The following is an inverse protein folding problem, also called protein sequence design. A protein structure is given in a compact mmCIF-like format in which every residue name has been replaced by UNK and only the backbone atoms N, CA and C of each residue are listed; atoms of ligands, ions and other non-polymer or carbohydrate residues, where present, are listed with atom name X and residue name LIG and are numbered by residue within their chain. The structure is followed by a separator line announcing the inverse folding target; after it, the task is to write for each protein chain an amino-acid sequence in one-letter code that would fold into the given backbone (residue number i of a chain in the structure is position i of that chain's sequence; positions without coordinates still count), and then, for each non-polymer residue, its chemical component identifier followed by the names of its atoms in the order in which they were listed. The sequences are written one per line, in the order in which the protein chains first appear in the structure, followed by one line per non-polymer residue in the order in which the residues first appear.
data_IF_777283015335
#
_entry.id   IF_777283015335
#
_cell.length_a   1.000
_cell.length_b   1.000
_cell.length_c   1.000
_cell.angle_alpha   90.00
_cell.angle_beta   90.00
_cell.angle_gamma   90.00
#
_symmetry.space_group_name_H-M   'P 1'
#
loop_
_entity.id
_entity.type
_entity.pdbx_description
1 polymer ?
#
# COMPACT_ATOMS: atom_id res chain seq x y z
N UNK A 1 5.34 -16.08 -94.93
CA UNK A 1 5.31 -16.15 -93.85
C UNK A 1 5.41 -14.70 -92.64
N UNK A 2 4.35 -14.31 -92.45
CA UNK A 2 5.06 -13.21 -91.28
C UNK A 2 4.69 -13.27 -89.83
N UNK A 3 5.39 -13.24 -89.15
CA UNK A 3 4.95 -13.46 -87.42
C UNK A 3 4.66 -12.57 -87.14
N UNK A 4 3.23 -12.44 -86.37
CA UNK A 4 2.38 -11.64 -85.42
C UNK A 4 3.26 -11.23 -84.76
N UNK A 5 2.96 -9.29 -84.62
CA UNK A 5 3.79 -8.64 -83.50
C UNK A 5 3.06 -8.42 -82.65
N UNK A 6 3.06 -9.20 -80.97
CA UNK A 6 2.20 -8.68 -79.61
C UNK A 6 1.56 -7.18 -80.00
N UNK A 7 0.18 -7.45 -79.36
CA UNK A 7 -0.27 -5.82 -79.11
C UNK A 7 -0.61 -6.24 -78.02
N UNK A 8 -0.66 -6.38 -76.62
CA UNK A 8 -0.98 -6.16 -75.38
C UNK A 8 -2.04 -4.78 -75.11
N UNK A 9 -3.32 -4.42 -75.57
CA UNK A 9 -3.69 -3.47 -75.02
C UNK A 9 -4.22 -3.72 -73.40
N UNK A 10 -3.70 -3.54 -72.61
CA UNK A 10 -3.52 -2.76 -71.01
C UNK A 10 -4.16 -1.63 -71.11
N UNK A 11 -5.78 -1.62 -71.04
CA UNK A 11 -6.55 -0.73 -70.94
C UNK A 11 -6.37 -0.07 -68.85
N UNK A 12 -5.46 0.70 -68.83
CA UNK A 12 -5.20 1.01 -67.59
C UNK A 12 -6.69 1.46 -67.20
N UNK A 13 -7.33 1.03 -66.02
CA UNK A 13 -8.24 1.37 -65.44
C UNK A 13 -7.67 2.60 -64.58
N UNK A 14 -8.06 3.72 -64.78
CA UNK A 14 -7.89 4.85 -63.88
C UNK A 14 -8.32 4.48 -63.20
N UNK A 15 -7.33 4.77 -61.38
CA UNK A 15 -8.06 5.02 -60.18
C UNK A 15 -8.43 6.16 -59.92
N UNK A 16 -9.53 7.13 -59.39
CA UNK A 16 -9.65 8.10 -59.12
C UNK A 16 -8.34 8.95 -57.89
N UNK A 17 -8.11 10.05 -58.00
CA UNK A 17 -7.71 10.12 -57.09
C UNK A 17 -8.14 10.10 -55.61
N UNK A 18 -7.15 9.82 -54.82
CA UNK A 18 -7.04 9.86 -53.49
C UNK A 18 -7.30 10.84 -52.79
N UNK A 19 -8.15 11.46 -52.61
CA UNK A 19 -8.47 13.07 -52.60
C UNK A 19 -7.31 13.23 -51.14
N UNK A 20 -6.77 14.57 -51.71
CA UNK A 20 -5.89 15.46 -50.45
C UNK A 20 -6.61 15.46 -49.31
N UNK A 21 -6.36 14.41 -48.35
CA UNK A 21 -6.87 14.54 -47.12
C UNK A 21 -6.63 16.12 -46.39
N UNK A 22 -7.39 17.32 -46.36
CA UNK A 22 -6.61 18.46 -45.63
C UNK A 22 -5.94 17.96 -44.53
N UNK A 23 -4.45 18.67 -44.21
CA UNK A 23 -4.25 18.44 -43.06
C UNK A 23 -3.99 19.19 -42.03
N UNK A 24 -5.58 19.64 -42.06
CA UNK A 24 -6.43 20.42 -40.92
C UNK A 24 -7.10 19.75 -40.27
N UNK A 25 -7.82 18.24 -40.60
CA UNK A 25 -8.16 17.26 -39.86
C UNK A 25 -7.29 16.52 -38.86
N UNK A 26 -5.91 16.22 -39.47
CA UNK A 26 -5.04 15.64 -38.68
C UNK A 26 -3.79 16.55 -37.69
N UNK A 27 -4.48 17.65 -37.73
CA UNK A 27 -3.58 18.81 -36.50
C UNK A 27 -4.56 18.68 -35.56
N UNK A 28 -6.41 18.23 -35.91
CA UNK A 28 -7.12 18.70 -34.50
C UNK A 28 -6.92 17.32 -33.94
N UNK A 29 -6.97 16.35 -34.54
CA UNK A 29 -6.25 14.59 -34.09
C UNK A 29 -5.10 14.73 -33.25
N UNK A 30 -4.41 15.07 -33.66
CA UNK A 30 -3.26 15.75 -32.75
C UNK A 30 -3.30 16.02 -31.03
N UNK A 31 -4.32 17.50 -31.49
CA UNK A 31 -4.55 18.29 -30.55
C UNK A 31 -5.37 17.40 -29.20
N UNK A 32 -6.25 16.88 -30.19
CA UNK A 32 -6.86 15.83 -29.29
C UNK A 32 -5.91 14.71 -28.38
N UNK A 33 -5.17 14.32 -29.13
CA UNK A 33 -4.52 13.07 -28.61
C UNK A 33 -3.65 13.43 -27.45
N UNK A 34 -3.16 15.10 -27.93
CA UNK A 34 -2.13 15.58 -26.57
C UNK A 34 -3.51 15.95 -25.70
N UNK A 35 -4.13 16.45 -25.52
CA UNK A 35 -4.86 16.91 -24.64
C UNK A 35 -5.65 15.70 -23.43
N UNK A 36 -5.72 14.38 -24.09
CA UNK A 36 -6.12 13.00 -24.01
C UNK A 36 -5.16 12.93 -23.14
N UNK A 37 -4.00 12.87 -23.52
CA UNK A 37 -2.65 12.24 -23.10
C UNK A 37 -2.03 13.09 -21.55
N UNK A 38 -2.27 14.19 -21.68
CA UNK A 38 -2.29 15.57 -20.62
C UNK A 38 -3.66 14.84 -19.50
N UNK A 39 -5.15 15.20 -19.37
CA UNK A 39 -5.91 14.23 -19.00
C UNK A 39 -5.33 12.99 -18.60
N UNK A 40 -4.74 12.00 -18.71
CA UNK A 40 -3.96 10.84 -18.37
C UNK A 40 -2.95 11.23 -17.20
N UNK A 41 -2.16 12.07 -17.74
CA UNK A 41 -0.72 12.41 -17.04
C UNK A 41 -1.20 13.18 -15.55
N UNK A 42 -2.11 13.83 -15.94
CA UNK A 42 -2.84 14.65 -14.39
C UNK A 42 -3.62 13.64 -13.58
N UNK A 43 -4.21 12.78 -13.60
CA UNK A 43 -5.17 11.56 -13.00
C UNK A 43 -4.11 10.64 -12.23
N UNK A 44 -2.94 10.27 -13.43
CA UNK A 44 -1.52 9.71 -12.85
C UNK A 44 -0.72 9.79 -11.39
N UNK A 45 -0.64 11.99 -11.94
CA UNK A 45 0.20 12.28 -10.87
C UNK A 45 -0.80 12.29 -9.71
N UNK A 46 -1.80 12.42 -9.65
CA UNK A 46 -2.50 12.71 -7.86
C UNK A 46 -2.93 11.35 -7.53
N UNK A 47 -2.89 10.02 -8.54
CA UNK A 47 -2.88 8.59 -8.33
C UNK A 47 -1.61 8.45 -7.12
N UNK A 48 -0.58 8.86 -7.91
CA UNK A 48 0.94 8.29 -7.35
C UNK A 48 0.67 9.26 -6.02
N UNK A 49 0.97 10.42 -5.88
CA UNK A 49 1.13 10.79 -4.63
C UNK A 49 -0.10 10.54 -3.09
N UNK A 50 -1.35 9.98 -3.86
CA UNK A 50 -2.44 9.30 -2.63
C UNK A 50 -1.25 8.02 -2.28
N UNK A 51 -0.86 7.25 -3.20
CA UNK A 51 -0.09 5.99 -2.70
C UNK A 51 1.07 6.00 -1.90
N UNK A 52 1.78 7.35 -2.12
CA UNK A 52 3.12 7.50 -1.48
C UNK A 52 2.53 7.73 0.12
N UNK A 53 1.12 8.96 0.02
CA UNK A 53 0.57 8.74 1.48
C UNK A 53 0.86 7.61 2.17
N UNK A 54 -0.31 7.21 1.45
CA UNK A 54 -0.90 6.02 1.85
C UNK A 54 0.46 4.75 2.54
N UNK A 55 1.10 5.02 1.29
CA UNK A 55 2.59 4.28 2.06
C UNK A 55 3.02 4.49 3.38
N UNK A 56 3.50 5.76 3.56
CA UNK A 56 4.07 6.66 4.58
C UNK A 56 3.24 6.28 6.11
N UNK A 57 1.72 6.26 5.55
CA UNK A 57 0.54 5.92 7.44
C UNK A 57 0.79 4.30 7.48
N UNK A 58 0.75 3.50 6.57
CA UNK A 58 0.98 1.71 6.83
C UNK A 58 2.35 1.83 7.91
N UNK A 59 3.44 2.63 7.17
CA UNK A 59 4.86 2.60 7.49
C UNK A 59 4.82 3.00 9.20
N UNK A 60 4.05 4.49 9.63
CA UNK A 60 3.87 4.59 10.98
C UNK A 60 2.96 3.94 11.83
N UNK A 61 1.87 3.31 11.52
CA UNK A 61 0.73 2.30 12.05
C UNK A 61 2.04 1.17 12.36
N UNK A 62 2.62 0.88 11.33
CA UNK A 62 3.06 -0.67 11.63
C UNK A 62 4.71 -0.28 12.86
N UNK A 63 5.02 0.83 12.95
CA UNK A 63 6.10 1.23 14.20
C UNK A 63 5.01 1.50 15.43
N UNK A 64 3.91 1.76 15.46
CA UNK A 64 3.17 1.99 16.38
C UNK A 64 2.57 0.51 16.92
N UNK A 65 2.46 -0.02 16.37
CA UNK A 65 1.68 -1.47 16.81
C UNK A 65 3.46 -2.23 17.35
N UNK A 66 4.33 -1.90 16.75
CA UNK A 66 6.13 -3.01 17.56
C UNK A 66 6.29 -2.37 18.78
N UNK A 67 5.83 -0.62 19.00
CA UNK A 67 5.75 0.26 20.32
C UNK A 67 4.72 -0.26 21.42
N UNK A 68 3.59 -0.50 20.92
CA UNK A 68 2.90 -0.79 21.91
C UNK A 68 2.97 -2.47 22.07
N UNK A 69 3.73 -3.47 21.23
CA UNK A 69 3.70 -4.73 21.53
C UNK A 69 5.20 -4.55 22.44
N UNK A 70 5.77 -4.04 22.39
CA UNK A 70 6.64 -4.27 22.90
C UNK A 70 6.84 -3.22 24.78
N UNK A 71 5.50 -2.30 24.16
CA UNK A 71 5.37 -1.85 26.09
C UNK A 71 4.97 -2.92 26.71
N UNK A 72 3.85 -3.65 25.85
CA UNK A 72 3.14 -4.82 26.38
C UNK A 72 3.54 -5.79 26.95
N UNK A 73 5.01 -6.26 26.14
CA UNK A 73 5.75 -7.30 26.56
C UNK A 73 6.66 -6.89 27.93
N UNK A 74 6.83 -5.66 28.04
CA UNK A 74 7.42 -5.24 29.11
C UNK A 74 6.80 -5.47 30.29
N UNK A 75 4.71 -4.79 30.19
CA UNK A 75 4.53 -5.11 31.39
C UNK A 75 4.12 -6.58 31.74
N UNK A 76 3.98 -7.26 30.59
CA UNK A 76 3.80 -9.05 31.32
C UNK A 76 4.97 -9.48 31.67
N UNK A 77 6.25 -8.81 31.47
CA UNK A 77 7.46 -9.59 31.98
C UNK A 77 7.66 -8.38 33.38
N UNK A 78 7.19 -7.69 33.67
CA UNK A 78 7.24 -7.01 35.54
C UNK A 78 5.82 -7.71 36.15
N UNK A 79 4.72 -7.95 35.39
CA UNK A 79 3.35 -8.71 36.05
C UNK A 79 4.16 -9.95 36.76
N UNK A 80 4.77 -10.88 35.09
CA UNK A 80 5.42 -12.05 36.09
C UNK A 80 6.23 -11.95 36.92
N UNK A 81 7.44 -11.04 37.29
CA UNK A 81 8.51 -10.41 38.45
C UNK A 81 7.46 -9.97 39.50
N UNK A 82 6.51 -9.47 39.45
CA UNK A 82 5.67 -9.00 40.56
C UNK A 82 4.62 -10.27 41.12
N UNK A 83 4.28 -11.52 40.12
CA UNK A 83 3.53 -12.28 40.32
C UNK A 83 3.92 -13.30 40.91
N UNK A 84 5.45 -13.40 41.24
CA UNK A 84 6.33 -14.86 41.75
C UNK A 84 5.42 -15.17 43.00
N UNK A 85 5.32 -16.41 42.73
CA UNK A 85 4.94 -16.95 44.25
C UNK A 85 5.54 -16.09 45.76
N UNK A 86 6.59 -15.82 45.96
CA UNK A 86 7.11 -15.22 46.48
C UNK A 86 7.12 -13.91 46.98
N UNK A 87 6.65 -13.00 45.81
CA UNK A 87 5.81 -11.71 45.62
C UNK A 87 4.77 -11.83 46.16
N UNK A 88 3.73 -12.83 45.46
CA UNK A 88 2.50 -12.80 45.95
C UNK A 88 2.10 -13.32 47.32
N UNK A 89 3.12 -14.15 48.23
CA UNK A 89 3.29 -14.31 49.45
C UNK A 89 3.42 -13.50 50.15
N UNK A 90 4.35 -12.75 49.94
CA UNK A 90 5.16 -11.26 50.78
C UNK A 90 3.62 -10.38 50.66
N UNK A 91 3.17 -9.86 49.27
CA UNK A 91 1.88 -9.32 49.52
C UNK A 91 0.88 -9.46 50.23
N UNK A 92 0.46 -10.95 50.10
CA UNK A 92 -0.08 -11.49 50.95
C UNK A 92 -0.19 -11.37 52.47
N UNK A 93 1.28 -11.60 53.30
CA UNK A 93 1.70 -11.05 54.37
C UNK A 93 1.64 -9.68 54.76
N UNK A 94 1.60 -8.80 54.00
CA UNK A 94 2.43 -7.89 54.45
C UNK A 94 0.80 -6.75 54.09
N UNK A 95 0.18 -6.71 52.71
CA UNK A 95 -1.40 -5.62 52.89
C UNK A 95 -2.66 -6.36 53.46
N UNK A 96 -2.45 -7.88 53.29
CA UNK A 96 -3.90 -9.11 53.77
C UNK A 96 -3.56 -9.25 54.94
N UNK A 97 -2.09 -9.89 55.65
CA UNK A 97 -1.92 -10.23 57.14
C UNK A 97 -2.04 -11.87 57.12
N UNK A 98 -2.14 -12.21 55.82
CA UNK A 98 -2.62 -13.40 55.73
C UNK A 98 -1.36 -14.59 55.92
N UNK A 99 -1.44 -15.36 56.52
CA UNK A 99 -0.56 -16.73 56.78
C UNK A 99 -1.23 -18.23 56.42
N UNK A 100 -0.33 -18.84 56.13
CA UNK A 100 -0.76 -20.41 55.69
C UNK A 100 -1.18 -20.58 56.77
N UNK A 101 -2.16 -21.82 56.06
CA UNK A 101 -2.89 -23.18 57.15
C UNK A 101 -1.47 -23.83 58.36
N UNK A 102 -1.85 -23.48 59.41
CA UNK A 102 -0.39 -23.86 59.94
C UNK A 102 0.07 -22.94 60.56
N UNK A 103 0.38 -22.39 60.22
CA UNK A 103 1.16 -20.98 60.46
C UNK A 103 1.10 -20.17 61.78
N UNK A 104 1.83 -19.76 62.77
CA UNK A 104 1.84 -18.51 64.01
C UNK A 104 1.76 -17.64 63.50
N UNK A 105 0.97 -16.51 63.39
CA UNK A 105 1.39 -15.14 62.97
C UNK A 105 1.47 -14.74 64.84
N UNK A 106 2.84 -13.82 64.58
CA UNK A 106 3.45 -13.07 65.39
C UNK A 106 3.38 -11.55 65.51
N UNK A 107 2.74 -10.94 66.71
CA UNK A 107 1.91 -9.16 66.67
C UNK A 107 2.76 -8.74 67.58
N UNK A 108 3.77 -8.13 67.27
CA UNK A 108 4.72 -7.59 68.88
C UNK A 108 4.05 -6.11 69.25
N UNK A 109 3.50 -6.06 70.13
CA UNK A 109 2.95 -4.76 70.96
C UNK A 109 4.12 -4.18 71.33
N UNK A 110 4.53 -2.57 70.93
CA UNK A 110 5.27 -1.68 72.04
C UNK A 110 4.07 -1.31 73.24
#
# INVERSE_FOLDING_TARGET
MKTNLVRQNKKLAYLPGAGRRSAAGSKLLKGLIILLVLYFVLLFATQSIRLLQMRRTLSSIEEEIQTVRMQNEEMLREIEQLNSPVYLEKKAREELGMVRSGELLFLFRE
#
